data_IF_141319419242
#
_entry.id   IF_141319419242
#
_cell.length_a   1.000
_cell.length_b   1.000
_cell.length_c   1.000
_cell.angle_alpha   90.00
_cell.angle_beta   90.00
_cell.angle_gamma   90.00
#
_symmetry.space_group_name_H-M   'P 1'
#
loop_
_entity.id
_entity.type
_entity.pdbx_description
1 polymer ?
#
# COMPACT_ATOMS: atom_id res chain seq x y z
N UNK A 1 5.18 1.72 8.01
CA UNK A 1 4.43 1.97 9.13
C UNK A 1 4.20 3.01 9.75
N UNK A 2 3.51 3.85 9.98
CA UNK A 2 3.32 5.12 10.89
C UNK A 2 3.02 4.77 12.03
N UNK A 3 4.40 5.51 12.62
CA UNK A 3 4.34 5.95 14.17
C UNK A 3 2.88 6.90 14.73
N UNK A 4 2.69 8.26 13.80
CA UNK A 4 1.77 8.80 14.52
C UNK A 4 0.54 8.30 14.29
N UNK A 5 0.07 9.03 15.81
CA UNK A 5 -1.63 8.74 16.06
C UNK A 5 -3.01 8.45 14.98
N UNK A 6 -2.77 10.58 14.25
CA UNK A 6 -3.21 10.40 12.86
C UNK A 6 -2.77 9.72 11.53
N UNK A 7 -2.20 9.45 11.48
CA UNK A 7 -1.77 8.34 10.59
C UNK A 7 -2.59 6.81 10.35
N UNK A 8 -2.33 6.69 9.00
CA UNK A 8 -2.49 7.49 7.93
C UNK A 8 -3.56 8.00 7.51
N UNK A 9 -3.14 9.31 6.67
CA UNK A 9 -4.54 10.33 5.96
C UNK A 9 -3.79 10.17 4.32
N UNK A 10 -5.46 10.10 3.39
CA UNK A 10 -5.49 9.84 2.24
C UNK A 10 -4.48 11.00 1.24
N UNK A 11 -4.68 12.34 1.75
CA UNK A 11 -3.92 13.35 1.38
C UNK A 11 -2.71 13.65 1.90
N UNK A 12 -2.38 12.92 2.51
CA UNK A 12 -0.65 13.35 2.71
C UNK A 12 0.31 11.91 2.97
N UNK A 13 -0.42 10.63 2.70
CA UNK A 13 0.15 9.77 2.33
C UNK A 13 0.18 8.51 1.26
N UNK A 14 -0.82 8.94 0.08
CA UNK A 14 -1.48 8.10 -1.08
C UNK A 14 0.16 8.18 -1.58
N UNK A 15 0.63 9.49 -1.59
CA UNK A 15 2.09 9.42 -2.57
C UNK A 15 2.95 8.76 -2.33
N UNK A 16 3.07 7.79 -0.68
CA UNK A 16 4.18 7.62 -0.11
C UNK A 16 4.87 6.24 -1.04
N UNK A 17 6.52 6.30 -1.33
CA UNK A 17 7.26 6.50 -2.20
C UNK A 17 6.47 6.01 -3.65
N UNK A 18 6.06 6.92 -4.22
CA UNK A 18 5.87 7.71 -5.68
C UNK A 18 4.60 6.64 -5.76
N UNK A 19 3.49 6.73 -4.86
CA UNK A 19 2.15 6.10 -5.00
C UNK A 19 2.59 4.67 -5.02
N UNK A 20 3.41 3.73 -4.56
CA UNK A 20 3.55 2.50 -4.97
C UNK A 20 3.81 1.30 -3.31
N UNK A 21 3.87 2.50 -2.21
CA UNK A 21 3.81 1.95 -0.97
C UNK A 21 2.23 2.37 -0.27
N UNK A 22 2.18 1.22 0.43
CA UNK A 22 0.61 0.82 1.35
C UNK A 22 1.19 1.41 2.80
N UNK A 23 0.76 2.80 3.29
CA UNK A 23 1.42 3.47 4.89
C UNK A 23 -0.39 2.61 5.22
N UNK A 24 0.19 1.96 6.55
CA UNK A 24 -0.30 1.77 7.42
C UNK A 24 -0.20 2.19 8.70
N UNK A 25 -1.10 2.16 9.86
CA UNK A 25 -0.95 3.17 11.00
C UNK A 25 -2.09 2.71 11.46
N UNK A 26 -2.12 3.31 12.70
CA UNK A 26 -3.18 3.21 14.56
C UNK A 26 -3.56 1.37 14.77
N UNK A 27 -2.39 1.06 14.43
CA UNK A 27 -1.84 -0.40 14.83
C UNK A 27 -2.32 -0.61 16.54
N UNK A 28 -3.52 -1.53 16.87
CA UNK A 28 -4.08 -1.92 18.29
C UNK A 28 -4.80 -2.96 18.26
N UNK A 29 -4.20 -3.37 19.61
CA UNK A 29 -5.76 -4.26 19.42
C UNK A 29 -6.94 -4.39 19.34
N UNK A 30 -7.50 -5.00 19.15
CA UNK A 30 -9.08 -5.12 18.36
C UNK A 30 -10.02 -5.69 19.33
N UNK A 31 -11.14 -5.62 19.95
CA UNK A 31 -12.22 -5.91 21.18
C UNK A 31 -12.83 -7.31 20.48
N UNK A 32 -12.63 -7.64 19.33
CA UNK A 32 -13.52 -8.74 18.80
C UNK A 32 -12.56 -9.33 17.86
N UNK A 33 -10.94 -9.20 17.53
CA UNK A 33 -10.31 -9.98 16.44
C UNK A 33 -9.11 -9.24 17.18
N UNK A 34 -7.77 -10.04 16.33
CA UNK A 34 -6.61 -9.60 17.25
C UNK A 34 -6.26 -7.86 16.89
N UNK A 35 -6.29 -7.65 16.13
CA UNK A 35 -5.59 -6.52 15.60
C UNK A 35 -6.68 -5.70 14.58
N UNK A 36 -6.87 -4.37 14.96
CA UNK A 36 -7.29 -3.25 13.86
C UNK A 36 -5.95 -2.20 13.53
N UNK A 37 -6.28 -1.77 12.21
CA UNK A 37 -5.24 -0.74 11.80
C UNK A 37 -6.06 0.06 10.88
N UNK A 38 -5.62 0.91 9.90
CA UNK A 38 -5.65 1.98 9.22
C UNK A 38 -4.76 1.94 7.77
N UNK A 39 -5.24 1.83 7.31
CA UNK A 39 -4.13 1.63 5.20
C UNK A 39 -4.80 2.57 4.61
N UNK A 40 -3.84 3.19 3.83
CA UNK A 40 -4.17 4.18 2.51
C UNK A 40 -2.81 3.53 1.73
N UNK A 41 -3.50 3.52 0.42
CA UNK A 41 -2.65 3.17 -0.83
C UNK A 41 -3.39 4.30 -1.99
N UNK A 42 -2.37 4.47 -2.97
CA UNK A 42 -2.92 5.24 -3.90
C UNK A 42 -3.47 4.13 -5.19
N UNK A 43 -4.94 4.43 -5.19
CA UNK A 43 -6.01 3.38 -6.19
C UNK A 43 -5.37 3.42 -7.48
N UNK A 44 -5.30 4.37 -8.08
CA UNK A 44 -4.93 4.18 -9.72
C UNK A 44 -3.48 4.28 -9.87
N UNK A 45 -2.68 4.00 -8.96
CA UNK A 45 -1.46 3.74 -8.66
C UNK A 45 -0.98 2.49 -8.60
N UNK A 46 -0.51 1.95 -7.46
CA UNK A 46 -0.66 0.84 -6.68
C UNK A 46 -1.56 0.02 -7.19
N UNK A 47 -2.59 0.66 -6.90
CA UNK A 47 -3.83 -0.25 -7.28
C UNK A 47 -4.62 -0.87 -8.35
N UNK A 48 -4.16 0.35 -9.49
CA UNK A 48 -4.11 -0.35 -11.04
C UNK A 48 -2.84 -0.06 -11.62
N UNK A 49 -2.70 0.79 -12.49
CA UNK A 49 -1.15 1.29 -13.23
C UNK A 49 -0.41 0.90 -13.02
N UNK A 50 0.41 1.35 -11.79
CA UNK A 50 1.62 1.10 -11.96
C UNK A 50 1.64 -0.50 -10.69
N UNK A 51 0.41 -0.99 -10.24
CA UNK A 51 0.40 -2.66 -10.45
C UNK A 51 0.71 -3.36 -11.19
N UNK A 52 -0.18 -3.13 -12.62
CA UNK A 52 -0.12 -3.89 -13.54
C UNK A 52 1.27 -3.76 -14.00
N UNK A 53 2.11 -2.73 -13.88
CA UNK A 53 3.79 -2.40 -14.31
C UNK A 53 4.64 -3.34 -13.73
N UNK A 54 4.37 -3.67 -12.36
CA UNK A 54 4.90 -4.31 -11.26
C UNK A 54 4.98 -5.81 -11.61
N UNK A 55 3.81 -6.22 -12.11
CA UNK A 55 3.08 -7.72 -12.10
C UNK A 55 4.16 -7.99 -14.22
N UNK A 56 4.07 -7.00 -14.93
CA UNK A 56 4.48 -6.75 -16.17
C UNK A 56 5.91 -7.76 -15.78
N UNK A 57 6.70 -6.16 -15.30
CA UNK A 57 8.34 -6.85 -14.76
C UNK A 57 8.66 -7.87 -14.06
N UNK A 58 7.84 -8.49 -13.55
CA UNK A 58 7.91 -9.82 -12.65
C UNK A 58 7.63 -11.10 -13.98
N UNK A 59 6.90 -10.77 -14.68
CA UNK A 59 6.45 -12.09 -15.76
C UNK A 59 7.59 -12.04 -16.76
N UNK A 60 8.35 -10.47 -17.00
CA UNK A 60 9.81 -10.22 -18.13
C UNK A 60 10.83 -11.13 -16.95
N UNK A 61 10.87 -10.87 -15.70
CA UNK A 61 12.04 -11.54 -15.37
C UNK A 61 12.19 -12.69 -14.91
N UNK A 62 10.77 -13.56 -14.73
CA UNK A 62 10.22 -14.96 -14.55
C UNK A 62 10.58 -15.67 -16.23
N UNK A 63 10.85 -14.80 -17.46
CA UNK A 63 10.68 -15.40 -18.32
C UNK A 63 9.48 -15.62 -19.37
N UNK A 64 7.91 -15.51 -18.19
CA UNK A 64 6.73 -15.41 -19.55
C UNK A 64 6.67 -14.49 -20.50
N UNK A 65 7.60 -13.85 -20.40
CA UNK A 65 7.43 -12.45 -21.76
C UNK A 65 8.72 -11.36 -21.92
N UNK A 66 8.58 -11.39 -23.17
CA UNK A 66 9.98 -10.82 -23.62
C UNK A 66 10.15 -9.13 -23.58
#
# INVERSE_FOLDING_TARGET
>A
VRPEPDRPQPRLDRDAKNGMAVSVGRLRTCNLLDLSMVSVVHNTLRGAASGAILNAELLVQQGYVE
#
